data_IF_562868939059
#
_entry.id   IF_562868939059
#
_cell.length_a   1.000
_cell.length_b   1.000
_cell.length_c   1.000
_cell.angle_alpha   90.00
_cell.angle_beta   90.00
_cell.angle_gamma   90.00
#
_symmetry.space_group_name_H-M   'P 1'
#
loop_
_entity.id
_entity.type
_entity.pdbx_description
1 polymer ?
#
# COMPACT_ATOMS: atom_id res chain seq x y z
N UNK A 1 16.92 -12.26 38.20
CA UNK A 1 17.50 -11.88 36.69
C UNK A 1 16.20 -11.16 36.20
N UNK A 2 16.53 -9.80 35.78
CA UNK A 2 15.05 -9.09 35.48
C UNK A 2 15.90 -8.89 33.68
N UNK A 3 14.95 -9.59 33.10
CA UNK A 3 15.45 -9.66 31.34
C UNK A 3 15.06 -8.43 31.09
N UNK A 4 15.11 -7.62 30.71
CA UNK A 4 14.98 -6.31 29.75
C UNK A 4 14.76 -6.44 28.76
N UNK A 5 13.14 -6.43 28.69
CA UNK A 5 12.71 -6.19 27.26
C UNK A 5 13.53 -5.36 25.97
N UNK A 6 13.95 -5.68 24.55
CA UNK A 6 14.96 -5.00 24.03
C UNK A 6 13.64 -3.69 23.43
N UNK A 7 14.54 -2.43 24.06
CA UNK A 7 13.93 -1.24 23.58
C UNK A 7 13.57 -1.28 21.76
N UNK A 8 12.45 -1.02 21.44
CA UNK A 8 12.58 -0.63 20.04
C UNK A 8 13.28 0.01 19.56
N UNK A 9 13.88 -0.36 18.26
CA UNK A 9 14.74 0.79 17.55
C UNK A 9 14.47 2.21 16.92
N UNK A 10 14.50 2.87 16.58
CA UNK A 10 14.19 3.98 16.16
C UNK A 10 13.49 3.87 14.97
N UNK A 11 13.82 2.95 13.96
CA UNK A 11 13.28 3.22 12.87
C UNK A 11 11.55 2.11 12.96
N UNK A 12 12.03 0.97 13.85
CA UNK A 12 10.88 0.68 14.05
C UNK A 12 9.71 1.48 14.74
N UNK A 13 9.90 2.49 16.01
CA UNK A 13 9.13 3.36 16.37
C UNK A 13 8.59 4.48 15.38
N UNK A 14 9.42 4.84 14.40
CA UNK A 14 8.91 5.45 13.37
C UNK A 14 7.65 4.77 12.64
N UNK A 15 8.09 3.48 12.14
CA UNK A 15 7.05 2.67 11.33
C UNK A 15 6.01 2.08 12.17
N UNK A 16 6.07 1.73 13.10
CA UNK A 16 4.81 2.03 14.17
C UNK A 16 4.47 3.38 13.95
N UNK A 17 4.28 4.13 14.52
CA UNK A 17 3.50 5.71 14.28
C UNK A 17 3.18 5.77 12.68
N UNK A 18 3.39 5.75 11.86
CA UNK A 18 2.82 5.49 10.43
C UNK A 18 2.05 4.52 10.16
N UNK A 19 1.75 3.26 10.58
CA UNK A 19 1.17 2.38 11.33
C UNK A 19 -0.19 2.60 11.69
N UNK A 20 -0.10 3.37 12.86
CA UNK A 20 -0.86 4.32 13.83
C UNK A 20 -1.77 5.40 12.92
N UNK A 21 -1.34 6.20 11.91
CA UNK A 21 -1.68 7.16 11.48
C UNK A 21 -2.55 6.43 10.26
N UNK A 22 -2.59 5.38 9.30
CA UNK A 22 -2.81 5.19 8.52
C UNK A 22 -4.19 4.00 9.13
N UNK A 23 -4.00 3.49 10.36
CA UNK A 23 -5.01 3.32 10.96
C UNK A 23 -6.47 3.55 11.48
N UNK A 24 -5.58 4.95 12.18
CA UNK A 24 -6.38 5.86 12.31
C UNK A 24 -7.34 6.85 10.69
N UNK A 25 -6.85 6.68 10.02
CA UNK A 25 -7.26 7.08 8.83
C UNK A 25 -8.25 6.16 8.17
N UNK A 26 -7.75 5.90 8.46
CA UNK A 26 -8.71 3.78 8.10
C UNK A 26 -10.02 4.15 8.64
N UNK A 27 -9.73 4.16 10.35
CA UNK A 27 -11.57 4.33 10.65
C UNK A 27 -12.04 5.61 10.63
N UNK A 28 -11.28 6.47 10.62
CA UNK A 28 -12.33 7.99 10.01
C UNK A 28 -12.59 7.70 8.90
N UNK A 29 -12.24 6.97 7.67
CA UNK A 29 -13.06 6.82 6.48
C UNK A 29 -13.94 5.89 6.47
N UNK A 30 -14.40 5.12 7.42
CA UNK A 30 -15.05 4.18 7.88
C UNK A 30 -16.63 4.95 7.94
N UNK A 31 -15.98 5.61 9.45
CA UNK A 31 -17.14 6.41 10.22
C UNK A 31 -17.86 7.46 9.94
N UNK A 32 -17.04 7.97 9.30
CA UNK A 32 -17.44 9.50 8.78
C UNK A 32 -17.10 9.72 7.12
N UNK A 33 -18.06 9.60 6.38
CA UNK A 33 -18.41 10.03 4.89
C UNK A 33 -17.70 10.97 4.39
N UNK A 34 -18.32 12.25 5.77
CA UNK A 34 -18.08 13.67 4.92
C UNK A 34 -16.13 14.16 5.30
N UNK A 35 -15.70 13.33 6.62
CA UNK A 35 -14.37 13.54 6.41
C UNK A 35 -13.42 12.64 5.37
N UNK A 36 -14.33 11.12 5.28
CA UNK A 36 -13.92 10.69 3.58
C UNK A 36 -13.82 11.36 2.71
N UNK A 37 -15.07 12.56 2.54
CA UNK A 37 -14.79 13.21 0.96
C UNK A 37 -13.49 13.97 0.85
N UNK A 38 -14.07 14.68 2.32
CA UNK A 38 -12.48 16.20 2.73
C UNK A 38 -11.32 15.64 2.26
N UNK A 39 -11.15 14.42 2.74
CA UNK A 39 -9.56 14.01 2.54
C UNK A 39 -9.50 13.50 1.18
N UNK A 40 -10.18 12.53 0.49
CA UNK A 40 -10.38 12.80 -1.21
C UNK A 40 -10.50 13.73 -1.77
N UNK A 41 -10.46 14.86 -1.58
CA UNK A 41 -10.60 16.26 -2.15
C UNK A 41 -9.42 16.82 -2.36
N UNK A 42 -8.17 15.96 -1.40
CA UNK A 42 -7.19 16.24 -1.97
C UNK A 42 -5.87 15.82 -2.70
N UNK A 43 -6.97 14.92 -3.65
CA UNK A 43 -5.80 14.18 -4.43
C UNK A 43 -5.33 15.14 -5.04
N UNK A 44 -3.90 14.65 -5.65
CA UNK A 44 -3.07 15.51 -6.44
C UNK A 44 -3.18 16.73 -6.54
N UNK A 45 -3.13 17.56 -4.99
CA UNK A 45 -2.97 18.83 -4.47
C UNK A 45 -2.27 19.07 -3.85
N UNK A 46 -1.63 20.09 -3.94
CA UNK A 46 -0.77 21.09 -2.92
C UNK A 46 -1.25 21.23 -1.64
N UNK A 47 -0.50 21.65 -0.37
CA UNK A 47 -1.29 21.62 0.58
C UNK A 47 -1.65 23.16 0.50
N UNK A 48 -1.27 24.01 -0.32
CA UNK A 48 -1.45 25.61 0.25
C UNK A 48 -2.93 25.72 -0.94
N UNK A 49 -3.29 24.35 -1.45
CA UNK A 49 -4.66 24.52 -2.36
C UNK A 49 -5.87 24.70 -1.98
N UNK A 50 -6.57 25.87 -1.58
CA UNK A 50 -7.85 26.25 -1.31
C UNK A 50 -9.04 24.64 -0.64
N UNK A 51 -8.85 23.69 -1.14
CA UNK A 51 -9.05 22.55 -1.48
C UNK A 51 -8.96 21.54 -0.40
N UNK A 52 -8.05 21.84 -0.11
CA UNK A 52 -6.64 21.08 1.30
C UNK A 52 -7.30 21.64 2.14
N UNK A 53 -8.06 22.75 2.47
CA UNK A 53 -8.46 23.62 3.90
C UNK A 53 -9.31 22.36 4.75
N UNK A 54 -9.87 21.68 4.11
CA UNK A 54 -11.10 20.71 5.23
C UNK A 54 -9.88 19.82 5.43
N UNK A 55 -9.30 19.32 5.00
CA UNK A 55 -7.73 18.22 5.30
C UNK A 55 -7.04 18.87 6.57
N UNK A 56 -6.83 20.10 6.56
CA UNK A 56 -6.13 20.91 7.29
C UNK A 56 -6.59 20.54 8.49
N UNK A 57 -8.06 20.46 9.09
CA UNK A 57 -8.94 20.51 10.23
C UNK A 57 -8.36 18.71 10.93
N UNK A 58 -8.38 17.89 9.38
CA UNK A 58 -8.24 16.43 9.95
C UNK A 58 -6.87 16.23 10.70
N UNK A 59 -6.04 16.31 9.54
CA UNK A 59 -5.08 16.20 9.91
C UNK A 59 -3.78 16.67 10.47
N UNK A 60 -3.40 17.84 10.41
CA UNK A 60 -2.98 18.83 11.37
C UNK A 60 -2.79 18.30 13.12
N UNK A 61 -4.14 17.99 13.82
CA UNK A 61 -4.03 17.01 14.67
C UNK A 61 -3.16 15.98 15.13
N UNK A 62 -3.36 14.89 13.94
CA UNK A 62 -2.08 13.90 13.48
C UNK A 62 -0.25 14.02 12.77
N UNK A 63 -0.61 15.07 12.62
CA UNK A 63 0.93 15.50 12.09
C UNK A 63 2.08 15.26 13.13
N UNK A 64 2.85 14.94 13.31
CA UNK A 64 3.92 15.04 14.26
C UNK A 64 4.36 16.74 14.58
N UNK A 65 4.54 17.38 15.56
CA UNK A 65 5.51 18.28 16.35
C UNK A 65 6.19 18.51 15.22
N UNK A 66 6.32 19.83 14.73
CA UNK A 66 7.33 20.36 13.77
C UNK A 66 7.42 20.04 12.50
N UNK A 67 6.75 19.14 11.97
CA UNK A 67 6.55 18.67 10.57
C UNK A 67 6.65 19.52 9.80
N UNK A 68 7.77 19.99 8.76
CA UNK A 68 8.09 20.73 7.09
C UNK A 68 6.89 20.27 6.05
N UNK A 69 6.59 21.27 5.66
CA UNK A 69 5.41 21.29 4.62
C UNK A 69 5.96 19.77 3.67
N UNK A 70 6.50 19.72 3.39
CA UNK A 70 7.33 17.84 2.44
C UNK A 70 6.53 16.93 3.24
N UNK A 71 7.69 16.83 4.73
CA UNK A 71 6.58 15.44 5.62
C UNK A 71 5.18 15.83 5.43
N UNK A 72 4.41 16.81 5.22
CA UNK A 72 3.34 16.90 5.91
C UNK A 72 2.28 16.62 4.63
N UNK A 73 2.99 16.94 3.44
CA UNK A 73 2.53 16.56 1.67
C UNK A 73 2.03 14.76 1.49
N UNK A 74 3.57 14.08 2.33
CA UNK A 74 3.38 12.59 2.44
C UNK A 74 2.02 12.38 2.63
N UNK A 75 1.79 12.84 4.29
CA UNK A 75 0.75 12.37 5.07
C UNK A 75 -0.25 12.87 4.57
N UNK A 76 -0.68 14.01 3.99
CA UNK A 76 -1.79 14.16 3.41
C UNK A 76 -1.87 13.81 1.61
N UNK A 77 -1.05 13.47 0.64
CA UNK A 77 -0.82 12.25 -0.20
C UNK A 77 -1.89 10.80 0.57
N UNK A 78 -0.84 10.65 1.55
CA UNK A 78 -1.20 8.82 1.13
C UNK A 78 -2.82 9.42 2.13
N UNK A 79 -2.94 10.26 2.99
CA UNK A 79 -4.09 10.33 3.23
C UNK A 79 -5.35 10.30 2.42
N UNK A 80 -5.14 11.12 1.43
CA UNK A 80 -5.92 11.37 0.16
C UNK A 80 -6.12 9.86 -0.44
N UNK A 81 -5.28 9.27 -0.50
CA UNK A 81 -5.09 7.79 -1.25
C UNK A 81 -6.04 6.79 -0.52
N UNK A 82 -6.13 6.38 0.46
CA UNK A 82 -6.57 6.05 1.58
C UNK A 82 -8.05 6.35 1.61
N UNK A 83 -8.67 7.09 1.52
CA UNK A 83 -9.97 8.00 1.28
C UNK A 83 -10.27 7.63 -0.15
N UNK A 84 -9.43 7.27 -0.92
CA UNK A 84 -10.07 7.36 -2.30
C UNK A 84 -10.21 5.64 -2.64
N UNK A 85 -10.17 4.86 -1.33
CA UNK A 85 -10.52 3.74 -1.68
C UNK A 85 -12.00 3.51 -1.92
N UNK A 86 -12.32 2.63 -2.73
CA UNK A 86 -14.01 1.97 -2.38
C UNK A 86 -14.24 1.79 -1.42
N UNK A 87 -15.99 1.87 -1.03
CA UNK A 87 -16.70 1.53 0.18
C UNK A 87 -15.89 0.35 1.30
N UNK A 88 -16.58 -0.84 0.20
CA UNK A 88 -15.95 -2.14 1.13
C UNK A 88 -14.39 -2.12 1.02
N UNK A 89 -13.29 -1.56 0.57
CA UNK A 89 -12.28 -1.53 1.10
C UNK A 89 -12.19 -1.10 2.57
N UNK A 90 -13.01 -0.74 3.44
CA UNK A 90 -13.18 -0.28 4.52
C UNK A 90 -14.19 -0.97 5.15
N UNK A 91 -15.08 -1.99 5.02
CA UNK A 91 -15.87 -2.88 5.77
C UNK A 91 -15.68 -4.37 5.18
N UNK A 92 -15.34 -5.39 6.11
CA UNK A 92 -15.83 -6.60 6.63
C UNK A 92 -17.45 -6.60 6.29
N UNK A 93 -18.56 -7.19 5.13
CA UNK A 93 -19.71 -7.22 5.63
C UNK A 93 -20.88 -7.02 5.79
N UNK A 94 -21.48 -6.19 4.26
CA UNK A 94 -22.96 -5.78 4.08
C UNK A 94 -23.11 -6.08 2.55
N UNK A 95 -23.24 -6.74 2.00
CA UNK A 95 -23.73 -6.79 0.56
C UNK A 95 -24.13 -8.12 -0.03
N UNK A 96 -23.64 -9.32 0.95
CA UNK A 96 -24.49 -10.52 0.73
C UNK A 96 -26.10 -10.52 0.57
N UNK A 97 -26.83 -10.03 -0.64
CA UNK A 97 -28.11 -10.96 -0.89
C UNK A 97 -28.95 -9.85 -2.55
N UNK A 98 -29.53 -10.81 -3.18
CA UNK A 98 -29.94 -10.88 -4.69
C UNK A 98 -28.55 -10.95 -5.45
N UNK A 99 -28.38 -11.96 -6.22
CA UNK A 99 -29.60 -13.01 -6.57
C UNK A 99 -28.79 -14.39 -6.41
N UNK A 100 -29.57 -15.90 -5.88
CA UNK A 100 -29.10 -16.92 -5.88
C UNK A 100 -30.14 -17.57 -7.04
N UNK A 101 -29.69 -18.04 -7.77
CA UNK A 101 -29.95 -19.54 -8.52
C UNK A 101 -29.29 -20.31 -8.48
N UNK A 102 -29.76 -21.10 -7.63
CA UNK A 102 -29.13 -22.83 -7.43
C UNK A 102 -30.11 -23.80 -8.41
N UNK A 103 -29.19 -24.58 -8.75
CA UNK A 103 -28.99 -26.04 -8.81
C UNK A 103 -28.19 -27.12 -9.41
N UNK A 104 -28.21 -28.26 -9.43
CA UNK A 104 -26.69 -29.08 -9.09
C UNK A 104 -26.17 -29.96 -10.45
N UNK A 105 -24.73 -30.80 -9.55
CA UNK A 105 -23.79 -31.56 -9.77
C UNK A 105 -24.12 -32.41 -10.42
N UNK A 106 -23.37 -33.56 -11.05
CA UNK A 106 -22.81 -34.44 -10.52
C UNK A 106 -20.69 -34.40 -10.30
N UNK A 107 -20.21 -34.72 -9.22
CA UNK A 107 -18.80 -35.34 -9.33
C UNK A 107 -18.33 -36.30 -10.26
N UNK A 108 -17.15 -37.04 -10.43
CA UNK A 108 -16.58 -37.94 -10.63
C UNK A 108 -15.09 -37.67 -10.11
N UNK A 109 -14.33 -38.38 -8.81
CA UNK A 109 -13.39 -38.83 -8.31
C UNK A 109 -12.79 -40.03 -8.83
N UNK A 110 -11.28 -39.77 -8.80
CA UNK A 110 -10.25 -41.00 -8.30
C UNK A 110 -9.26 -40.63 -9.20
N UNK A 111 -8.31 -40.50 -8.82
CA UNK A 111 -7.32 -41.40 -8.09
C UNK A 111 -5.60 -41.41 -8.95
N UNK A 112 -4.48 -40.92 -8.91
CA UNK A 112 -3.60 -41.39 -7.84
C UNK A 112 -2.94 -40.73 -7.32
N UNK A 113 -1.76 -40.47 -6.40
CA UNK A 113 -0.70 -41.30 -5.60
C UNK A 113 0.67 -40.70 -6.49
N UNK A 114 1.31 -39.80 -6.02
CA UNK A 114 2.50 -40.37 -4.65
C UNK A 114 3.46 -39.18 -4.98
N UNK A 115 4.37 -38.78 -3.44
CA UNK A 115 5.31 -39.01 -3.23
C UNK A 115 5.93 -37.12 -3.35
N UNK A 116 6.52 -36.79 -2.04
CA UNK A 116 7.47 -35.78 -1.98
C UNK A 116 7.19 -34.57 -0.69
N UNK A 117 6.61 -35.26 0.33
CA UNK A 117 7.54 -34.19 1.45
C UNK A 117 8.59 -33.96 1.73
N UNK A 118 8.53 -32.29 1.30
CA UNK A 118 9.97 -31.81 1.41
C UNK A 118 9.53 -30.22 1.66
N UNK A 119 9.30 -30.86 3.11
CA UNK A 119 9.74 -29.26 4.22
C UNK A 119 10.46 -28.77 3.39
N UNK A 120 9.94 -27.27 3.05
CA UNK A 120 10.91 -25.93 2.60
C UNK A 120 11.21 -25.54 4.11
N UNK A 121 11.96 -25.79 4.63
CA UNK A 121 12.85 -25.05 5.41
C UNK A 121 13.26 -23.61 4.95
N UNK A 122 11.90 -22.96 5.39
CA UNK A 122 11.20 -21.42 4.97
C UNK A 122 12.40 -20.93 5.70
N UNK A 123 13.59 -20.55 5.41
CA UNK A 123 14.11 -19.53 6.30
C UNK A 123 13.53 -18.77 6.45
N UNK A 124 13.91 -18.83 7.86
CA UNK A 124 12.29 -17.30 8.57
C UNK A 124 12.78 -16.15 8.01
N UNK A 125 11.77 -15.42 7.42
CA UNK A 125 12.26 -14.31 6.85
C UNK A 125 12.65 -12.98 7.81
N UNK A 126 13.86 -12.59 7.20
CA UNK A 126 14.64 -11.52 7.66
C UNK A 126 13.50 -10.95 8.05
N UNK A 127 13.90 -10.14 9.40
CA UNK A 127 12.44 -9.33 9.79
C UNK A 127 13.04 -7.62 9.28
N UNK A 128 13.25 -7.45 7.88
CA UNK A 128 13.56 -6.62 7.58
C UNK A 128 12.25 -5.11 8.44
N UNK A 129 13.38 -4.23 8.89
CA UNK A 129 12.76 -3.12 9.62
C UNK A 129 11.27 -2.44 8.94
N UNK A 130 11.68 -2.52 7.35
CA UNK A 130 10.55 -1.82 6.29
C UNK A 130 9.58 -3.03 5.87
N UNK A 131 8.38 -2.54 5.88
CA UNK A 131 7.48 -3.26 5.08
C UNK A 131 7.28 -3.49 4.06
N UNK A 132 6.44 -3.81 2.84
CA UNK A 132 6.76 -4.36 1.73
C UNK A 132 6.33 -2.77 1.36
N UNK A 133 7.20 -3.09 -0.02
CA UNK A 133 7.37 -1.48 -0.90
C UNK A 133 6.49 -1.51 -1.84
N UNK A 134 5.88 -0.47 -2.51
CA UNK A 134 5.23 0.26 -3.37
C UNK A 134 6.15 -0.72 -4.93
N UNK A 135 6.90 -1.07 -4.90
CA UNK A 135 7.64 -1.81 -6.14
C UNK A 135 7.14 -3.23 -6.34
N UNK A 136 7.16 -3.64 -5.01
CA UNK A 136 6.42 -5.24 -4.30
C UNK A 136 4.88 -5.08 -5.04
N UNK A 137 4.60 -4.13 -4.35
CA UNK A 137 2.80 -4.09 -4.53
C UNK A 137 3.14 -4.52 -6.09
N UNK A 138 3.73 -3.36 -7.22
CA UNK A 138 3.27 -3.69 -8.44
C UNK A 138 4.08 -4.96 -9.00
N UNK A 139 4.90 -5.43 -8.30
CA UNK A 139 4.92 -6.67 -9.11
C UNK A 139 4.26 -7.77 -8.38
N UNK A 140 3.88 -7.84 -7.66
CA UNK A 140 2.49 -8.86 -6.62
C UNK A 140 1.34 -8.41 -8.04
N UNK A 141 0.61 -7.21 -8.27
CA UNK A 141 -0.38 -6.81 -9.15
C UNK A 141 0.24 -7.75 -10.41
N UNK A 142 1.19 -7.68 -10.83
CA UNK A 142 1.86 -8.36 -12.05
C UNK A 142 1.30 -9.96 -12.28
N UNK A 143 1.81 -10.23 -10.66
CA UNK A 143 1.73 -11.53 -10.37
C UNK A 143 0.44 -12.23 -9.94
N UNK A 144 -0.94 -11.57 -9.80
CA UNK A 144 -1.72 -11.89 -9.72
C UNK A 144 -2.55 -12.54 -10.30
N UNK A 145 -3.13 -13.83 -9.86
CA UNK A 145 -3.78 -15.08 -10.56
C UNK A 145 -5.15 -14.41 -10.85
N UNK A 146 -6.15 -14.03 -10.48
CA UNK A 146 -7.41 -13.48 -10.76
C UNK A 146 -7.29 -12.04 -11.84
N UNK A 147 -6.42 -11.46 -11.34
CA UNK A 147 -6.85 -9.96 -12.65
C UNK A 147 -5.36 -9.06 -12.75
N UNK A 148 -4.27 -10.06 -13.36
CA UNK A 148 -2.95 -9.53 -13.80
C UNK A 148 -3.04 -8.72 -14.10
N UNK A 149 -2.19 -7.35 -13.63
CA UNK A 149 -1.83 -5.92 -14.24
C UNK A 149 -0.53 -6.66 -15.40
N UNK A 150 -0.94 -6.31 -16.88
CA UNK A 150 0.10 -6.37 -17.65
C UNK A 150 1.59 -5.70 -17.07
N UNK A 151 2.51 -7.33 -17.49
CA UNK A 151 3.80 -6.81 -16.86
C UNK A 151 4.50 -5.63 -17.80
N UNK A 152 4.45 -5.30 -18.89
CA UNK A 152 5.10 -4.33 -19.41
C UNK A 152 4.08 -3.20 -19.17
N UNK A 153 3.13 -3.39 -18.48
CA UNK A 153 2.48 -1.49 -18.27
C UNK A 153 2.79 -1.27 -16.47
N UNK A 154 3.45 -2.51 -15.55
CA UNK A 154 3.85 -2.27 -14.55
C UNK A 154 5.10 -1.51 -14.67
N UNK A 155 5.57 -2.66 -15.23
CA UNK A 155 7.58 -1.88 -15.38
C UNK A 155 7.35 -0.45 -15.92
N UNK A 156 6.54 0.06 -16.95
CA UNK A 156 6.55 1.19 -17.70
C UNK A 156 6.14 2.48 -16.17
N UNK A 157 5.35 2.14 -15.09
CA UNK A 157 4.32 3.08 -14.57
C UNK A 157 5.46 2.75 -12.96
N UNK A 158 6.55 2.16 -12.96
CA UNK A 158 7.47 2.19 -12.01
C UNK A 158 8.52 3.14 -12.47
N UNK A 159 9.22 2.25 -13.87
CA UNK A 159 10.06 3.36 -14.17
C UNK A 159 10.09 4.39 -14.65
N UNK A 160 8.58 5.05 -14.43
CA UNK A 160 7.71 6.28 -14.57
C UNK A 160 7.79 6.74 -13.34
N UNK A 161 7.29 5.94 -12.12
CA UNK A 161 7.26 6.82 -10.91
C UNK A 161 8.99 7.72 -10.42
N UNK A 162 9.98 6.38 -10.25
CA UNK A 162 11.32 6.53 -10.28
C UNK A 162 11.86 8.03 -10.89
N UNK A 163 11.43 8.36 -11.63
CA UNK A 163 12.41 9.54 -12.30
C UNK A 163 11.21 11.24 -12.09
N UNK A 164 10.18 10.79 -11.34
CA UNK A 164 9.72 11.88 -10.88
C UNK A 164 10.08 12.44 -9.54
N UNK A 165 10.22 14.05 -9.67
CA UNK A 165 10.76 15.29 -8.93
C UNK A 165 9.40 14.90 -7.24
N UNK A 166 9.97 15.57 -6.40
CA UNK A 166 8.99 15.17 -5.11
C UNK A 166 7.74 15.86 -5.27
N UNK A 167 7.48 16.93 -6.20
CA UNK A 167 5.97 17.54 -6.74
C UNK A 167 5.23 16.24 -7.40
N UNK A 168 6.10 15.83 -8.59
CA UNK A 168 5.92 14.68 -9.55
C UNK A 168 5.45 13.57 -8.72
N UNK A 169 5.62 12.68 -7.83
CA UNK A 169 5.62 11.78 -7.09
C UNK A 169 3.94 11.63 -6.95
N UNK A 170 3.43 13.22 -5.83
CA UNK A 170 2.74 13.07 -5.26
C UNK A 170 0.99 13.44 -6.35
N UNK A 171 1.44 13.73 -7.71
CA UNK A 171 0.78 13.88 -8.44
C UNK A 171 0.53 12.93 -9.60
N UNK A 172 1.50 11.60 -9.64
CA UNK A 172 1.68 10.60 -10.55
C UNK A 172 1.03 9.71 -9.68
N UNK A 173 1.69 9.52 -8.45
CA UNK A 173 1.64 7.80 -7.72
C UNK A 173 0.24 7.89 -7.35
N UNK A 174 -1.03 8.53 -7.35
CA UNK A 174 -2.93 8.35 -6.79
C UNK A 174 -2.86 7.30 -8.83
N UNK A 175 -2.62 7.89 -9.78
CA UNK A 175 -2.69 6.91 -10.97
C UNK A 175 -2.31 5.61 -10.71
N UNK A 176 -1.42 5.26 -10.59
CA UNK A 176 -0.80 4.15 -9.95
C UNK A 176 -1.34 3.65 -9.48
N UNK A 177 -1.49 4.01 -8.42
CA UNK A 177 -2.16 3.29 -6.75
C UNK A 177 -3.32 3.14 -7.36
N UNK A 178 -4.13 3.51 -8.00
CA UNK A 178 -5.61 3.21 -8.61
C UNK A 178 -5.54 1.87 -9.24
N UNK A 179 -4.52 1.68 -10.40
CA UNK A 179 -4.12 0.59 -11.32
C UNK A 179 -3.53 -0.68 -10.48
N UNK A 180 -2.73 -0.66 -9.71
CA UNK A 180 -2.30 -1.48 -8.28
C UNK A 180 -3.98 -1.82 -8.02
N UNK A 181 -4.22 -1.31 -7.23
CA UNK A 181 -5.65 -1.64 -6.50
C UNK A 181 -6.98 -2.17 -7.66
N UNK A 182 -7.09 -1.96 -8.82
CA UNK A 182 -8.07 -2.40 -9.29
C UNK A 182 -7.23 -4.11 -9.96
N UNK A 183 -6.42 -4.92 -9.12
CA UNK A 183 -6.14 -5.74 -9.51
C UNK A 183 -6.25 -6.85 -7.62
N UNK A 184 -6.98 -6.00 -6.55
CA UNK A 184 -7.30 -6.50 -5.56
C UNK A 184 -5.66 -6.67 -4.79
N UNK A 185 -4.91 -6.20 -5.07
CA UNK A 185 -3.25 -6.14 -4.24
C UNK A 185 -3.31 -5.39 -3.49
N UNK A 186 -3.03 -5.55 -2.09
CA UNK A 186 -2.42 -4.90 -0.97
C UNK A 186 -1.30 -4.25 -1.11
N UNK A 187 -1.86 -2.73 -0.75
CA UNK A 187 -0.80 -1.93 -0.51
C UNK A 187 -0.13 -1.18 1.14
N UNK A 188 1.27 -1.76 1.40
CA UNK A 188 1.43 -0.89 2.63
C UNK A 188 1.82 0.35 2.46
N UNK A 189 0.93 1.14 3.22
CA UNK A 189 -0.06 2.39 3.31
C UNK A 189 1.25 2.94 4.14
N UNK A 190 1.68 2.51 5.10
CA UNK A 190 3.10 2.73 5.56
C UNK A 190 4.21 3.33 6.04
N UNK A 191 4.51 1.83 4.78
CA UNK A 191 5.69 1.83 4.18
C UNK A 191 5.96 2.82 3.04
N UNK A 192 4.71 3.03 2.44
CA UNK A 192 4.72 3.96 0.91
C UNK A 192 4.69 5.62 1.94
N UNK A 193 4.04 5.74 3.47
CA UNK A 193 4.27 6.99 3.52
C UNK A 193 5.79 7.21 4.69
N UNK A 194 6.33 6.08 4.80
CA UNK A 194 7.54 6.56 5.12
C UNK A 194 8.73 6.56 3.52
N UNK A 195 8.31 6.02 2.62
CA UNK A 195 9.20 6.17 1.20
C UNK A 195 8.87 7.68 0.47
N UNK A 196 7.54 8.08 0.87
CA UNK A 196 7.25 9.39 0.31
C UNK A 196 8.14 11.03 1.41
N UNK A 197 8.14 10.44 2.51
CA UNK A 197 8.84 11.73 3.87
C UNK A 197 10.06 11.42 3.23
N UNK A 198 10.93 10.38 2.96
CA UNK A 198 12.20 10.16 3.17
C UNK A 198 12.42 10.13 1.69
N UNK A 199 11.77 10.76 0.74
CA UNK A 199 12.35 11.08 -0.99
C UNK A 199 12.34 11.97 -1.10
N UNK A 200 12.58 13.23 -0.79
CA UNK A 200 13.31 14.50 -0.71
C UNK A 200 15.23 14.04 -0.43
N UNK A 201 15.22 13.37 0.67
CA UNK A 201 16.70 13.18 0.61
C UNK A 201 17.15 11.54 0.29
N UNK A 202 16.27 10.74 -0.30
CA UNK A 202 16.81 9.52 -0.48
C UNK A 202 16.04 8.98 -1.67
N UNK A 203 15.09 9.50 -2.74
CA UNK A 203 14.52 9.05 -3.54
C UNK A 203 15.36 8.30 -4.33
N UNK A 204 17.23 8.38 -4.50
CA UNK A 204 17.53 7.15 -5.36
C UNK A 204 17.70 6.06 -4.92
N UNK A 205 17.82 5.76 -3.48
CA UNK A 205 17.79 4.64 -2.32
C UNK A 205 16.41 3.84 -2.75
N UNK A 206 15.36 4.78 -2.13
CA UNK A 206 13.88 4.56 -2.62
C UNK A 206 13.54 3.69 -4.06
N UNK A 207 13.87 4.34 -4.67
CA UNK A 207 14.11 4.00 -6.50
C UNK A 207 14.26 3.13 -6.89
N UNK A 208 16.13 2.46 -6.09
CA UNK A 208 16.71 1.40 -6.26
C UNK A 208 15.48 0.40 -5.75
N UNK A 209 15.69 0.73 -4.18
CA UNK A 209 14.80 -0.27 -3.57
C UNK A 209 13.28 -0.68 -4.29
N UNK A 210 12.48 -0.28 -4.86
CA UNK A 210 11.06 -0.15 -5.52
C UNK A 210 11.81 -1.17 -6.96
N UNK A 211 12.89 -0.83 -7.39
CA UNK A 211 12.79 -1.64 -8.58
C UNK A 211 13.31 -2.97 -8.31
N UNK A 212 14.25 -2.98 -7.18
CA UNK A 212 14.53 -4.83 -6.89
C UNK A 212 13.65 -5.75 -6.59
N UNK A 213 12.40 -4.76 -5.77
CA UNK A 213 11.78 -5.98 -4.97
C UNK A 213 10.36 -5.79 -6.31
N UNK A 214 10.38 -5.01 -7.22
CA UNK A 214 9.65 -5.19 -8.27
C UNK A 214 10.05 -6.70 -9.49
N UNK A 215 11.38 -6.68 -9.88
CA UNK A 215 12.21 -7.34 -10.44
C UNK A 215 12.48 -8.85 -10.34
N UNK A 216 12.68 -8.59 -8.52
CA UNK A 216 12.74 -10.00 -7.63
C UNK A 216 11.36 -10.63 -7.97
N UNK A 217 9.75 -10.12 -7.47
CA UNK A 217 8.98 -10.83 -7.84
C UNK A 217 9.30 -11.15 -9.17
N UNK A 218 8.83 -10.21 -10.22
CA UNK A 218 8.26 -10.52 -11.87
C UNK A 218 9.53 -11.44 -12.21
N UNK A 219 10.44 -11.83 -11.67
CA UNK A 219 11.72 -12.76 -12.30
C UNK A 219 11.33 -14.19 -11.69
N UNK A 220 10.54 -13.67 -10.54
CA UNK A 220 9.97 -15.94 -10.37
C UNK A 220 8.72 -16.29 -11.18
N UNK A 221 7.96 -15.16 -11.55
CA UNK A 221 6.74 -15.44 -12.41
C UNK A 221 7.69 -16.05 -14.10
N UNK A 222 8.75 -15.58 -14.57
CA UNK A 222 9.58 -16.20 -15.30
C UNK A 222 9.83 -17.32 -15.66
N UNK A 223 10.27 -17.74 -14.05
CA UNK A 223 10.44 -19.02 -13.82
C UNK A 223 9.87 -20.60 -13.80
N UNK A 224 8.22 -19.88 -13.80
CA UNK A 224 7.42 -21.20 -13.67
C UNK A 224 6.21 -20.92 -15.34
#
# INVERSE_FOLDING_TARGET
MTTQAPEASQPQRRRAAYLAFVDHIERLCRNDPGARAALRSGLRRDLDHPRARDMHRLLTPLLPEGCGDRAAQAYYTVASLIAAQPRHAFGADQDEDDEREEEPEPVQKQASQEAGEREEESEPPEITPYGSSFGAALGCAAAAKAKPMRLSAAESSIKRLTRQSIRGIHLHLPAVVNQVRATDTAIDWGQLLADLIDWPYRSGRITRHWLQDFYRITARIDQD
#
